data_IF_989438358232
#
_entry.id   IF_989438358232
#
_cell.length_a   1.000
_cell.length_b   1.000
_cell.length_c   1.000
_cell.angle_alpha   90.00
_cell.angle_beta   90.00
_cell.angle_gamma   90.00
#
_symmetry.space_group_name_H-M   'P 1'
#
loop_
_entity.id
_entity.type
_entity.pdbx_description
1 polymer ?
#
# COMPACT_ATOMS: atom_id res chain seq x y z
N UNK A 1 29.62 -9.47 -8.49
CA UNK A 1 28.54 -8.23 -8.35
C UNK A 1 27.30 -8.02 -7.71
N UNK A 2 26.70 -7.59 -6.40
CA UNK A 2 25.63 -7.34 -5.56
C UNK A 2 25.07 -6.73 -6.04
N UNK A 3 23.69 -7.07 -6.48
CA UNK A 3 22.16 -6.21 -6.54
C UNK A 3 21.81 -6.55 -5.19
N UNK A 4 20.78 -5.47 -4.73
CA UNK A 4 20.04 -5.08 -3.77
C UNK A 4 18.68 -4.54 -4.57
N UNK A 5 17.46 -5.29 -4.00
CA UNK A 5 16.23 -4.50 -4.30
C UNK A 5 15.64 -5.06 -2.82
N UNK A 6 14.68 -3.92 -2.65
CA UNK A 6 13.91 -4.40 -1.38
C UNK A 6 12.29 -4.74 -1.50
N UNK A 7 11.87 -4.62 -2.84
CA UNK A 7 10.60 -5.37 -3.22
C UNK A 7 11.20 -5.52 -4.74
N UNK A 8 10.83 -7.02 -4.77
CA UNK A 8 11.44 -7.07 -6.92
C UNK A 8 10.02 -8.48 -6.61
N UNK A 9 8.54 -8.73 -7.33
CA UNK A 9 7.95 -9.55 -7.41
C UNK A 9 8.55 -10.79 -8.17
N UNK A 10 8.36 -11.64 -8.02
CA UNK A 10 9.27 -13.13 -8.89
C UNK A 10 8.65 -13.16 -10.45
N UNK A 11 7.57 -12.53 -10.79
CA UNK A 11 7.25 -11.99 -12.64
C UNK A 11 8.01 -11.25 -12.94
N UNK A 12 8.69 -10.17 -12.13
CA UNK A 12 10.05 -9.13 -12.46
C UNK A 12 11.35 -9.72 -12.89
N UNK A 13 11.66 -11.10 -11.92
CA UNK A 13 13.28 -11.28 -12.10
C UNK A 13 13.50 -11.43 -13.17
N UNK A 14 12.76 -11.89 -14.83
CA UNK A 14 13.57 -12.21 -16.04
C UNK A 14 13.58 -10.88 -16.40
N UNK A 15 13.09 -9.72 -16.15
CA UNK A 15 12.81 -8.21 -16.66
C UNK A 15 14.25 -7.77 -16.30
N UNK A 16 14.33 -8.07 -14.96
CA UNK A 16 15.60 -7.73 -13.82
C UNK A 16 16.87 -7.75 -14.62
N UNK A 17 16.89 -9.04 -14.79
CA UNK A 17 18.03 -10.23 -15.50
C UNK A 17 18.68 -9.80 -17.01
N UNK A 18 17.53 -9.33 -17.82
CA UNK A 18 17.56 -9.05 -19.02
C UNK A 18 18.00 -7.53 -19.03
N UNK A 19 17.70 -6.29 -18.22
CA UNK A 19 17.92 -5.38 -18.12
C UNK A 19 19.28 -5.38 -17.76
N UNK A 20 19.97 -6.32 -16.60
CA UNK A 20 21.29 -5.96 -16.22
C UNK A 20 22.32 -7.05 -16.98
N UNK A 21 22.03 -7.42 -18.07
CA UNK A 21 22.79 -8.43 -19.25
C UNK A 21 23.21 -9.89 -18.39
N UNK A 22 22.71 -10.30 -17.98
CA UNK A 22 22.54 -11.83 -17.16
C UNK A 22 21.77 -12.14 -17.29
N UNK A 23 22.51 -14.22 -17.63
CA UNK A 23 21.89 -15.02 -18.02
C UNK A 23 20.92 -15.53 -16.37
N UNK A 24 19.86 -15.62 -16.26
CA UNK A 24 18.95 -16.07 -15.09
C UNK A 24 20.08 -17.31 -14.25
N UNK A 25 20.44 -18.07 -15.22
CA UNK A 25 21.08 -19.14 -14.94
C UNK A 25 22.33 -18.91 -14.13
N UNK A 26 22.97 -18.14 -14.59
CA UNK A 26 24.14 -17.48 -14.08
C UNK A 26 23.98 -16.37 -12.51
N UNK A 27 22.61 -16.08 -12.24
CA UNK A 27 22.53 -15.34 -11.14
C UNK A 27 22.18 -15.73 -9.93
N UNK A 28 22.42 -16.00 -8.59
CA UNK A 28 21.89 -16.79 -7.51
C UNK A 28 21.34 -15.29 -6.39
N UNK A 29 20.28 -15.63 -6.68
CA UNK A 29 18.85 -14.97 -5.76
C UNK A 29 18.91 -15.33 -4.29
N UNK A 30 19.04 -14.41 -3.29
CA UNK A 30 18.69 -14.58 -1.96
C UNK A 30 16.96 -14.38 -1.66
N UNK A 31 16.25 -14.97 -0.89
CA UNK A 31 15.27 -14.10 -0.81
C UNK A 31 15.15 -14.19 0.58
N UNK A 32 14.30 -12.75 1.06
CA UNK A 32 13.78 -12.41 2.25
C UNK A 32 12.15 -12.37 2.15
N UNK A 33 11.82 -12.81 3.71
CA UNK A 33 10.19 -12.71 2.81
C UNK A 33 9.57 -11.40 3.35
N UNK A 34 8.66 -10.45 2.41
CA UNK A 34 8.24 -8.79 2.77
C UNK A 34 7.52 -8.68 3.40
N UNK A 35 6.49 -9.95 3.75
CA UNK A 35 5.66 -9.93 5.38
C UNK A 35 5.78 -9.27 5.78
N UNK A 36 4.94 -8.34 6.76
CA UNK A 36 4.85 -7.65 8.00
C UNK A 36 4.06 -7.94 8.66
N UNK A 37 3.80 -8.65 9.79
CA UNK A 37 3.59 -9.56 10.93
C UNK A 37 2.30 -8.54 11.65
N UNK A 38 3.44 -6.97 11.40
CA UNK A 38 2.43 -6.11 12.52
C UNK A 38 1.82 -4.86 11.80
N UNK A 39 1.15 -5.24 10.10
CA UNK A 39 0.65 -4.88 9.37
C UNK A 39 -0.81 -5.63 9.05
N UNK A 40 -1.84 -4.60 9.51
CA UNK A 40 -3.18 -5.33 9.12
C UNK A 40 -3.71 -4.47 7.60
N UNK A 41 -4.12 -4.80 6.71
CA UNK A 41 -4.80 -5.03 5.24
C UNK A 41 -6.15 -4.72 5.20
N UNK A 42 -6.27 -3.51 4.60
CA UNK A 42 -8.19 -3.44 4.58
C UNK A 42 -8.09 -2.71 3.39
N UNK A 43 -10.01 -2.86 2.75
CA UNK A 43 -10.33 -2.16 2.03
C UNK A 43 -11.76 -1.65 2.64
N UNK A 44 -11.89 -0.12 2.42
CA UNK A 44 -13.00 0.68 2.93
C UNK A 44 -13.58 1.02 1.70
N UNK A 45 -15.09 0.62 1.81
CA UNK A 45 -15.99 1.46 0.43
C UNK A 45 -16.68 2.16 0.88
N UNK A 46 -16.71 3.41 1.63
CA UNK A 46 -18.17 4.54 2.07
C UNK A 46 -18.83 4.07 0.74
N UNK A 47 -20.25 4.52 0.96
CA UNK A 47 -21.11 5.22 0.31
C UNK A 47 -20.93 6.77 0.53
N UNK A 48 -20.67 7.57 -0.87
CA UNK A 48 -20.71 8.91 -0.99
C UNK A 48 -21.85 9.52 -1.15
N UNK A 49 -23.10 9.26 -1.27
CA UNK A 49 -24.13 9.41 -1.27
C UNK A 49 -25.07 10.27 0.19
N UNK A 50 -25.26 11.98 -0.36
CA UNK A 50 -25.55 12.75 1.10
C UNK A 50 -24.73 13.62 1.34
N UNK A 51 -23.39 13.34 1.04
CA UNK A 51 -22.09 14.12 2.09
C UNK A 51 -22.13 15.46 2.43
N UNK A 52 -23.17 16.06 3.49
CA UNK A 52 -23.49 17.31 3.44
C UNK A 52 -22.36 17.57 4.85
N UNK A 53 -21.70 16.82 4.98
CA UNK A 53 -20.31 17.41 6.11
C UNK A 53 -18.92 17.00 5.13
N UNK A 54 -18.61 17.91 4.87
CA UNK A 54 -17.13 17.15 4.06
C UNK A 54 -16.39 15.80 3.84
N UNK A 55 -16.27 15.18 2.51
CA UNK A 55 -15.80 13.95 2.10
C UNK A 55 -14.94 13.29 2.92
N UNK A 56 -14.22 13.95 3.94
CA UNK A 56 -13.02 13.25 4.74
C UNK A 56 -12.56 13.73 6.39
N UNK A 57 -14.11 13.89 6.66
CA UNK A 57 -14.19 13.75 8.14
C UNK A 57 -14.39 12.97 8.90
N UNK A 58 -14.29 11.61 8.21
CA UNK A 58 -14.17 10.25 8.43
C UNK A 58 -12.52 9.96 9.35
N UNK A 59 -11.80 10.81 8.74
CA UNK A 59 -9.94 10.93 9.24
C UNK A 59 -10.23 11.15 10.74
N UNK A 60 -10.86 11.02 11.33
CA UNK A 60 -10.60 11.60 12.73
C UNK A 60 -9.75 10.31 13.48
N UNK A 61 -8.28 9.84 13.85
CA UNK A 61 -7.68 9.29 14.45
C UNK A 61 -6.60 10.11 15.26
N UNK A 62 -6.49 9.51 16.37
CA UNK A 62 -5.32 9.90 17.39
C UNK A 62 -3.85 9.21 16.96
N UNK A 63 -3.95 8.08 16.29
CA UNK A 63 -3.09 7.77 15.48
C UNK A 63 -1.85 8.08 14.21
N UNK A 64 -1.11 8.17 13.72
CA UNK A 64 0.17 8.66 12.76
C UNK A 64 -0.38 8.08 11.61
N UNK A 65 -0.91 9.03 10.91
CA UNK A 65 -1.89 8.52 9.53
C UNK A 65 -0.86 9.38 8.28
N UNK A 66 -0.58 8.51 7.44
CA UNK A 66 0.31 9.21 6.07
C UNK A 66 -1.66 8.94 5.05
N UNK A 67 -1.91 9.73 4.08
CA UNK A 67 -2.95 9.59 3.08
C UNK A 67 -2.42 10.14 1.93
N UNK A 68 -2.14 9.07 1.13
CA UNK A 68 -1.89 9.23 -0.46
C UNK A 68 -2.94 9.60 -0.97
N UNK A 69 -2.87 10.70 -1.96
CA UNK A 69 -3.49 11.15 -3.06
C UNK A 69 -2.91 11.77 -4.18
N UNK A 70 -3.59 11.19 -5.41
CA UNK A 70 -3.04 11.26 -6.88
C UNK A 70 -2.52 13.31 -6.85
N UNK A 71 -3.92 13.79 -6.90
CA UNK A 71 -3.97 14.92 -7.22
C UNK A 71 -3.45 15.82 -6.12
N UNK A 72 -2.73 16.93 -6.73
CA UNK A 72 -2.76 17.71 -5.59
C UNK A 72 -3.56 18.65 -5.17
N UNK A 73 -4.25 19.31 -6.19
CA UNK A 73 -5.90 19.63 -5.97
C UNK A 73 -6.18 18.96 -4.86
N UNK A 74 -6.93 17.60 -4.91
CA UNK A 74 -7.43 16.71 -3.59
C UNK A 74 -6.19 16.77 -2.61
N UNK A 75 -5.01 16.74 -2.45
CA UNK A 75 -4.63 16.86 -1.42
C UNK A 75 -4.15 18.49 -0.73
N UNK A 76 -4.26 19.67 -1.35
CA UNK A 76 -4.54 20.66 -0.68
C UNK A 76 -5.90 20.79 0.05
N UNK A 77 -7.10 20.73 -1.00
CA UNK A 77 -8.22 20.47 -0.40
C UNK A 77 -8.84 19.54 0.80
N UNK A 78 -8.09 18.05 1.18
CA UNK A 78 -8.38 17.35 2.17
C UNK A 78 -7.26 17.99 3.24
N UNK A 79 -6.22 18.28 2.72
CA UNK A 79 -5.97 19.08 4.19
C UNK A 79 -6.65 20.47 4.61
N UNK A 80 -7.30 21.04 4.08
CA UNK A 80 -7.79 22.32 4.41
C UNK A 80 -9.14 21.65 5.15
N UNK A 81 -9.90 20.70 4.81
CA UNK A 81 -11.54 20.41 5.37
C UNK A 81 -10.94 19.76 6.93
N UNK A 82 -9.41 18.87 7.03
CA UNK A 82 -9.29 17.80 8.23
C UNK A 82 -8.13 19.03 9.04
N UNK A 83 -7.95 20.35 8.36
CA UNK A 83 -6.90 21.11 9.38
C UNK A 83 -5.39 20.44 9.53
N UNK A 84 -5.47 19.49 8.49
CA UNK A 84 -4.11 18.84 8.23
C UNK A 84 -2.60 19.70 7.44
N UNK A 85 -1.71 19.07 8.01
CA UNK A 85 -0.83 19.28 6.74
C UNK A 85 -0.67 19.11 5.09
N UNK A 86 -0.68 19.79 4.56
CA UNK A 86 -0.44 18.69 2.80
C UNK A 86 1.30 18.73 2.50
N UNK A 87 1.45 17.50 1.78
CA UNK A 87 2.73 17.37 1.50
C UNK A 87 3.17 16.76 0.18
N UNK A 88 3.50 18.27 -0.86
CA UNK A 88 3.47 17.46 -2.39
C UNK A 88 4.93 18.43 -3.05
N UNK A 89 5.06 17.90 -3.91
CA UNK A 89 6.19 18.08 -4.33
C UNK A 89 7.22 19.96 -4.87
N UNK A 90 6.10 20.50 -5.13
CA UNK A 90 6.27 22.40 -5.27
C UNK A 90 6.40 22.78 -3.90
N UNK A 91 6.02 22.61 -2.71
CA UNK A 91 6.45 23.00 -1.25
C UNK A 91 7.64 23.34 -1.07
N UNK A 92 7.41 24.42 -0.39
CA UNK A 92 8.98 25.32 -0.29
C UNK A 92 9.76 24.61 1.02
N UNK A 93 8.59 24.33 2.07
CA UNK A 93 9.43 24.37 3.13
C UNK A 93 8.83 22.74 3.58
N UNK A 94 9.61 21.61 3.08
CA UNK A 94 9.49 20.56 3.16
C UNK A 94 9.61 19.89 4.53
N UNK A 95 11.13 20.02 5.24
CA UNK A 95 11.46 19.97 6.18
C UNK A 95 10.76 20.25 7.81
N UNK A 96 10.25 21.24 7.55
CA UNK A 96 9.66 21.93 8.74
C UNK A 96 8.16 21.36 8.37
N UNK A 97 7.03 20.76 7.22
CA UNK A 97 5.98 19.89 7.41
C UNK A 97 6.46 18.46 7.61
N UNK A 98 7.95 18.09 7.80
CA UNK A 98 7.67 17.13 7.92
C UNK A 98 8.04 16.58 9.65
N UNK A 99 8.79 17.82 10.43
CA UNK A 99 9.10 17.86 11.30
C UNK A 99 7.89 18.32 12.58
N UNK A 100 6.73 18.63 11.97
CA UNK A 100 5.18 18.85 12.71
C UNK A 100 4.86 17.23 12.66
N UNK A 101 5.19 16.89 11.18
CA UNK A 101 4.63 15.45 11.55
C UNK A 101 4.70 14.67 12.48
N UNK A 102 6.17 14.54 12.35
CA UNK A 102 6.56 13.85 13.74
C UNK A 102 6.65 13.99 15.13
N UNK A 103 6.30 15.31 15.25
CA UNK A 103 6.06 15.88 16.88
C UNK A 103 4.66 15.96 17.27
N UNK A 104 3.56 17.38 16.34
CA UNK A 104 2.64 17.85 16.84
C UNK A 104 1.48 17.33 15.65
N UNK A 105 1.55 16.71 14.81
CA UNK A 105 0.26 16.58 13.94
C UNK A 105 0.45 15.26 13.23
N UNK A 106 -0.25 14.44 13.84
CA UNK A 106 0.04 12.36 13.58
C UNK A 106 -0.92 12.73 12.08
N UNK A 107 -1.36 13.58 11.57
CA UNK A 107 -1.89 12.86 10.10
C UNK A 107 -1.58 14.23 8.86
N UNK A 108 -1.24 13.21 8.01
CA UNK A 108 -0.34 14.04 6.63
C UNK A 108 -1.22 13.66 5.43
N UNK A 109 -1.69 14.58 4.88
CA UNK A 109 -2.29 14.43 3.33
C UNK A 109 -0.79 14.24 2.42
N UNK A 110 -0.54 13.72 1.67
CA UNK A 110 1.00 13.46 0.56
C UNK A 110 0.61 12.82 -0.72
N UNK A 111 1.43 13.86 -1.23
CA UNK A 111 1.16 12.57 -3.04
C UNK A 111 2.49 11.75 -3.34
N UNK A 112 2.91 11.29 -4.06
CA UNK A 112 4.06 10.37 -4.39
C UNK A 112 5.44 11.27 -3.59
N UNK A 113 5.33 12.33 -3.21
CA UNK A 113 6.54 13.00 -3.01
C UNK A 113 7.10 12.66 -1.90
N UNK A 114 6.26 12.42 -0.39
CA UNK A 114 6.61 11.72 0.58
C UNK A 114 6.68 9.94 0.36
N UNK A 115 6.99 9.52 -0.46
CA UNK A 115 7.54 8.29 -1.32
C UNK A 115 8.28 7.87 -2.19
N UNK A 116 8.25 6.84 -2.96
CA UNK A 116 8.80 6.34 -4.45
C UNK A 116 7.90 6.29 -5.40
N UNK A 117 6.68 6.98 -4.87
CA UNK A 117 5.64 6.78 -5.97
C UNK A 117 3.85 7.19 -5.79
N UNK A 118 3.04 7.24 -6.34
CA UNK A 118 1.74 7.61 -5.75
C UNK A 118 1.15 5.73 -6.38
N UNK A 119 0.52 5.62 -4.79
CA UNK A 119 0.35 3.93 -5.56
C UNK A 119 -1.71 3.29 -6.27
N UNK A 120 -0.67 3.40 -7.06
CA UNK A 120 -1.65 2.79 -8.51
C UNK A 120 -1.60 1.35 -9.16
N UNK A 121 -0.12 0.71 -8.46
CA UNK A 121 -0.13 -0.47 -8.78
C UNK A 121 0.06 -1.41 -7.31
N UNK A 122 -0.60 -2.96 -7.30
CA UNK A 122 -0.05 -3.98 -6.17
C UNK A 122 1.51 -3.44 -5.37
N UNK A 123 2.42 -3.26 -6.27
CA UNK A 123 3.51 -3.01 -5.74
C UNK A 123 3.83 -1.68 -4.83
N UNK A 124 3.43 -0.37 -5.53
CA UNK A 124 3.73 0.57 -4.75
C UNK A 124 2.28 0.90 -3.61
N UNK A 125 1.74 0.09 -3.65
CA UNK A 125 0.62 -0.16 -2.53
C UNK A 125 1.58 -0.76 -1.52
N UNK A 126 2.07 -1.90 -1.60
CA UNK A 126 3.20 -2.87 -0.67
C UNK A 126 4.15 -1.91 -0.40
N UNK A 127 5.03 -0.93 -1.48
CA UNK A 127 5.74 -0.30 -0.92
C UNK A 127 5.64 0.79 -0.17
N UNK A 128 4.29 1.62 -0.38
CA UNK A 128 4.17 2.70 0.51
C UNK A 128 3.46 2.39 1.75
N UNK A 129 2.77 0.98 2.30
CA UNK A 129 2.27 0.55 3.07
C UNK A 129 3.58 0.09 3.87
N UNK A 130 4.32 -0.46 3.62
CA UNK A 130 5.65 -1.19 4.22
C UNK A 130 6.53 0.36 4.82
N UNK A 131 5.90 1.41 4.59
CA UNK A 131 6.38 2.23 5.49
C UNK A 131 5.87 2.67 6.58
N UNK A 132 4.61 1.97 6.58
CA UNK A 132 4.44 2.45 8.40
C UNK A 132 5.17 1.47 9.36
N UNK A 133 5.12 2.12 10.39
CA UNK A 133 5.77 1.94 11.73
C UNK A 133 6.91 1.20 11.30
N UNK A 134 7.89 1.13 11.86
CA UNK A 134 9.28 0.37 11.93
C UNK A 134 9.34 -0.61 12.94
N UNK A 135 8.50 0.18 14.06
CA UNK A 135 8.99 -0.54 15.40
C UNK A 135 8.00 -1.57 16.04
N UNK A 136 7.99 -2.59 14.97
CA UNK A 136 7.31 -3.36 15.25
C UNK A 136 5.68 -3.52 15.69
N UNK A 137 5.44 -2.06 16.62
CA UNK A 137 3.88 -2.19 16.78
C UNK A 137 2.40 -2.28 15.61
N UNK A 138 1.32 -2.18 16.01
CA UNK A 138 0.36 -2.50 15.15
C UNK A 138 0.32 -1.15 14.45
N UNK A 139 0.26 -1.49 12.79
CA UNK A 139 -0.21 -0.27 11.87
C UNK A 139 -1.06 -1.20 10.87
N UNK A 140 -2.07 -0.06 10.09
CA UNK A 140 -3.04 -0.35 9.12
C UNK A 140 -2.68 -0.23 8.23
N UNK A 141 -2.79 -0.38 6.71
CA UNK A 141 -2.51 -0.09 5.50
C UNK A 141 -4.41 0.09 4.97
N UNK A 142 -4.72 0.81 4.61
CA UNK A 142 -6.67 1.13 4.06
C UNK A 142 -6.63 1.46 2.98
N UNK A 143 -7.13 0.57 2.03
CA UNK A 143 -7.46 1.31 0.83
C UNK A 143 -9.10 1.94 0.47
N UNK A 144 -9.16 3.22 -0.20
CA UNK A 144 -10.37 3.53 -0.06
C UNK A 144 -11.17 4.26 -1.33
N UNK A 145 -12.08 3.27 -1.43
CA UNK A 145 -12.84 3.08 -2.63
C UNK A 145 -14.33 2.53 -2.66
N UNK A 146 -14.90 4.04 -2.84
CA UNK A 146 -15.85 4.38 -3.01
C UNK A 146 -16.83 3.69 -3.72
N UNK A 147 -18.06 2.76 -3.06
CA UNK A 147 -19.03 1.73 -3.63
C UNK A 147 -19.40 2.07 -4.64
N UNK A 148 -19.03 3.22 -5.35
CA UNK A 148 -20.00 3.72 -6.55
C UNK A 148 -19.17 3.52 -7.65
N UNK A 149 -17.77 3.63 -7.72
CA UNK A 149 -16.68 3.95 -8.52
C UNK A 149 -17.15 2.78 -9.69
N UNK A 150 -17.31 2.23 -10.75
CA UNK A 150 -17.40 1.30 -11.79
C UNK A 150 -15.94 1.22 -11.54
N UNK A 151 -16.05 -0.09 -12.32
CA UNK A 151 -14.53 -0.89 -12.48
C UNK A 151 -14.24 -0.28 -14.23
N UNK A 152 -13.12 -0.20 -14.88
CA UNK A 152 -12.14 -0.16 -13.97
C UNK A 152 -12.28 1.41 -12.87
N UNK A 153 -11.99 2.34 -12.41
CA UNK A 153 -12.06 3.04 -10.86
C UNK A 153 -11.50 4.18 -11.59
N UNK A 154 -11.65 5.33 -12.07
CA UNK A 154 -11.12 6.53 -12.43
C UNK A 154 -9.93 6.70 -12.19
N UNK A 155 -9.24 6.46 -11.39
CA UNK A 155 -7.66 6.52 -11.53
C UNK A 155 -6.95 5.64 -11.27
N UNK A 156 -7.59 4.35 -11.72
CA UNK A 156 -6.98 2.98 -12.60
C UNK A 156 -6.22 3.62 -13.99
N UNK A 157 -6.73 4.68 -14.38
CA UNK A 157 -6.73 5.62 -16.06
C UNK A 157 -5.06 5.16 -15.96
N UNK A 158 -4.93 4.42 -17.21
CA UNK A 158 -3.28 4.73 -17.63
C UNK A 158 -2.29 4.01 -16.84
N UNK A 159 -2.86 2.74 -15.54
CA UNK A 159 -2.38 1.82 -15.46
C UNK A 159 -2.42 0.36 -16.52
N UNK A 160 -1.01 -0.15 -16.64
CA UNK A 160 -1.28 -1.60 -17.30
C UNK A 160 -2.48 -2.53 -17.00
N UNK A 161 -3.06 -3.45 -17.75
CA UNK A 161 -3.90 -4.26 -17.69
C UNK A 161 -3.59 -5.40 -16.65
N UNK A 162 -2.35 -5.78 -16.93
CA UNK A 162 -1.87 -6.72 -15.64
C UNK A 162 -1.78 -6.35 -14.47
N UNK A 163 -1.26 -4.95 -13.57
CA UNK A 163 -1.40 -3.90 -12.57
C UNK A 163 -3.16 -3.85 -12.19
N UNK A 164 -3.60 -3.55 -13.47
CA UNK A 164 -5.19 -3.89 -13.10
C UNK A 164 -5.83 -4.79 -12.47
N UNK A 165 -5.38 -5.86 -13.10
CA UNK A 165 -6.35 -7.22 -12.60
C UNK A 165 -5.19 -7.22 -11.59
N UNK A 166 -4.09 -7.22 -10.93
CA UNK A 166 -3.42 -7.09 -9.54
C UNK A 166 -4.12 -6.63 -8.52
N UNK A 167 -4.47 -5.08 -8.89
CA UNK A 167 -5.02 -4.41 -7.83
C UNK A 167 -6.44 -4.81 -7.99
N UNK A 168 -7.18 -5.72 -8.75
CA UNK A 168 -8.57 -5.69 -8.95
C UNK A 168 -8.49 -6.98 -7.76
N UNK A 169 -7.56 -8.26 -8.40
CA UNK A 169 -7.47 -9.20 -7.12
C UNK A 169 -7.65 -8.98 -5.81
N UNK A 170 -6.72 -8.48 -5.37
CA UNK A 170 -6.37 -7.80 -3.91
C UNK A 170 -7.95 -7.07 -3.44
N UNK A 171 -8.15 -6.32 -4.48
CA UNK A 171 -9.58 -5.05 -3.93
C UNK A 171 -10.54 -6.25 -3.70
N UNK A 172 -10.72 -6.73 -4.63
CA UNK A 172 -11.78 -8.02 -4.69
C UNK A 172 -11.56 -8.94 -3.97
N UNK A 173 -11.38 -8.99 -3.14
CA UNK A 173 -10.67 -10.21 -1.78
C UNK A 173 -12.72 -9.95 -0.73
N UNK A 174 -12.94 -11.10 -0.48
CA UNK A 174 -14.19 -11.40 0.12
C UNK A 174 -13.66 -11.57 1.32
N UNK A 175 -14.13 -10.90 2.35
CA UNK A 175 -14.14 -11.49 3.91
C UNK A 175 -14.85 -12.69 3.86
N UNK A 176 -14.11 -13.49 4.56
CA UNK A 176 -13.97 -15.04 5.25
C UNK A 176 -13.85 -15.78 3.83
N UNK A 177 -13.11 -15.38 3.08
CA UNK A 177 -13.38 -16.43 1.37
C UNK A 177 -11.45 -16.49 1.18
N UNK A 178 -10.67 -15.53 1.50
CA UNK A 178 -9.55 -15.42 1.25
C UNK A 178 -9.10 -13.91 1.77
N UNK A 179 -7.83 -14.47 2.15
CA UNK A 179 -7.44 -13.01 3.02
C UNK A 179 -6.09 -11.80 1.77
N UNK A 180 -6.58 -10.92 2.78
CA UNK A 180 -5.36 -9.42 1.69
C UNK A 180 -3.94 -10.09 1.66
N UNK A 181 -3.33 -10.18 2.59
CA UNK A 181 -2.07 -10.91 3.39
C UNK A 181 -1.69 -11.36 2.41
N UNK A 182 -2.29 -12.47 2.24
CA UNK A 182 -1.92 -13.85 1.25
C UNK A 182 -1.79 -13.55 -0.40
N UNK A 183 -3.14 -12.81 -0.49
CA UNK A 183 -2.63 -12.33 -2.10
C UNK A 183 -1.68 -11.39 -2.11
N UNK A 184 -0.89 -10.28 -1.14
CA UNK A 184 0.18 -9.54 -1.41
C UNK A 184 1.28 -10.06 -1.13
N UNK A 185 1.51 -10.94 -0.51
CA UNK A 185 2.80 -12.11 -0.37
C UNK A 185 2.92 -13.24 -1.35
N UNK A 186 1.92 -13.60 -1.72
CA UNK A 186 1.94 -14.62 -3.35
C UNK A 186 2.45 -13.77 -4.40
N UNK A 187 2.00 -12.65 -4.20
CA UNK A 187 2.34 -11.50 -5.52
C UNK A 187 3.61 -10.85 -5.14
N UNK A 188 4.13 -10.55 -3.89
CA UNK A 188 5.31 -10.02 -3.57
C UNK A 188 6.56 -10.65 -3.64
N UNK A 189 6.05 -12.06 -3.04
CA UNK A 189 6.99 -13.25 -2.30
C UNK A 189 7.35 -14.88 -3.56
N UNK A 190 5.81 -14.96 -4.24
CA UNK A 190 5.52 -16.23 -4.37
C UNK A 190 6.02 -17.34 -3.69
N UNK A 191 6.93 -18.01 -3.88
CA UNK A 191 7.04 -19.33 -3.25
C UNK A 191 8.83 -19.19 -2.56
N UNK A 192 9.02 -19.11 -1.40
CA UNK A 192 10.12 -18.72 -0.82
C UNK A 192 10.60 -19.70 0.19
N UNK A 193 11.56 -20.59 0.17
CA UNK A 193 12.56 -21.44 0.67
C UNK A 193 11.73 -23.00 0.50
N UNK A 194 10.85 -22.80 -0.61
CA UNK A 194 9.92 -23.90 -0.52
C UNK A 194 8.40 -24.16 0.04
N UNK A 195 8.33 -22.83 0.81
CA UNK A 195 7.28 -22.43 1.20
C UNK A 195 6.51 -21.09 0.40
N UNK A 196 5.34 -21.16 -0.07
CA UNK A 196 4.00 -20.18 0.02
C UNK A 196 2.75 -20.19 0.90
N UNK A 197 3.23 -18.69 1.15
CA UNK A 197 2.09 -18.66 1.92
C UNK A 197 0.57 -18.88 1.43
N UNK A 198 -0.14 -19.62 1.97
CA UNK A 198 -1.59 -19.61 1.93
C UNK A 198 -2.70 -19.20 2.55
N UNK A 199 -2.36 -19.57 4.13
CA UNK A 199 -3.51 -18.91 5.11
C UNK A 199 -2.85 -17.55 5.47
N UNK A 200 -3.29 -16.77 6.39
CA UNK A 200 -2.96 -16.47 7.82
C UNK A 200 -2.50 -16.91 8.89
N UNK A 201 -1.13 -16.50 9.43
CA UNK A 201 -0.77 -17.13 10.50
C UNK A 201 0.03 -18.60 10.19
N UNK A 202 0.16 -18.73 9.01
CA UNK A 202 0.42 -19.91 8.31
C UNK A 202 2.27 -20.34 8.64
N UNK A 203 2.71 -18.99 8.59
CA UNK A 203 4.23 -19.38 9.13
C UNK A 203 4.78 -18.11 10.34
N UNK A 204 3.79 -17.41 9.93
CA UNK A 204 4.06 -16.76 11.57
C UNK A 204 3.08 -15.90 12.18
N UNK A 205 2.70 -16.35 13.72
CA UNK A 205 1.50 -15.98 14.50
C UNK A 205 1.40 -14.89 15.19
N UNK A 206 2.20 -14.12 14.42
CA UNK A 206 2.54 -12.38 15.12
C UNK A 206 1.42 -11.56 13.78
N UNK A 207 1.17 -12.49 12.89
CA UNK A 207 0.64 -11.62 11.82
C UNK A 207 -1.04 -11.25 12.18
N UNK A 208 -1.20 -10.09 12.10
CA UNK A 208 -2.67 -9.62 12.56
C UNK A 208 -3.86 -10.11 11.42
N UNK A 209 -4.58 -10.02 12.08
CA UNK A 209 -5.67 -10.68 11.72
C UNK A 209 -6.53 -9.52 11.05
N UNK A 210 -7.02 -9.00 9.85
CA UNK A 210 -7.92 -8.08 9.08
C UNK A 210 -8.44 -8.67 7.96
N UNK A 211 -9.34 -8.21 7.44
CA UNK A 211 -10.19 -8.40 6.24
C UNK A 211 -10.06 -9.68 5.49
N UNK A 212 -10.23 -10.30 5.53
CA UNK A 212 -10.10 -11.92 4.92
C UNK A 212 -9.54 -12.76 5.38
N UNK A 213 -9.27 -12.55 6.32
CA UNK A 213 -8.07 -13.33 7.20
C UNK A 213 -8.97 -14.00 8.59
N UNK A 214 -10.06 -14.36 8.28
CA UNK A 214 -11.05 -15.04 9.52
C UNK A 214 -12.12 -15.93 9.16
N UNK A 215 -11.85 -16.99 8.99
CA UNK A 215 -12.74 -18.39 8.81
C UNK A 215 -13.96 -17.89 9.97
N UNK A 216 -15.61 -17.59 9.41
CA UNK A 216 -16.03 -17.86 10.19
C UNK A 216 -16.06 -19.11 11.17
#
# INVERSE_FOLDING_TARGET
MVWLTATLPPSMEAELCWWMKYDRAAVTIYWARTSRPNMAYQVWRPDMTGVGQGPYQWIKSEAVVIIYVNIIGQVTAMARVLRYKAYYSKQLDKARVLARFIGASPVIAATSALGMGDPRTLLDYAQESGRARRDGQRSEAIIIQPARWEAPAPWMKGVAPEDQERVAEYIGVVEGIRCRRVVLDQYLDGVVNGYQQQYYQDSDPREQIYDGCDPN
#
